data_IF_460641852136
#
_entry.id   IF_460641852136
#
_cell.length_a   1.000
_cell.length_b   1.000
_cell.length_c   1.000
_cell.angle_alpha   90.00
_cell.angle_beta   90.00
_cell.angle_gamma   90.00
#
_symmetry.space_group_name_H-M   'P 1'
#
loop_
_entity.id
_entity.type
_entity.pdbx_description
1 polymer ?
#
# COMPACT_ATOMS: atom_id res chain seq x y z
N UNK A 1 1.36 9.24 49.00
CA UNK A 1 2.61 9.68 48.45
C UNK A 1 2.38 9.09 47.17
N UNK A 2 1.97 9.25 45.69
CA UNK A 2 1.62 8.85 44.74
C UNK A 2 2.72 8.37 43.55
N UNK A 3 3.32 7.53 42.55
CA UNK A 3 3.71 7.68 41.85
C UNK A 3 3.69 6.18 41.08
N UNK A 4 2.40 5.68 40.37
CA UNK A 4 2.16 4.26 39.35
C UNK A 4 2.93 5.25 38.23
N UNK A 5 4.07 4.56 37.21
CA UNK A 5 5.05 4.99 36.60
C UNK A 5 4.38 3.58 35.48
N UNK A 6 3.22 4.82 34.81
CA UNK A 6 2.89 3.94 33.06
C UNK A 6 3.88 4.53 32.48
N UNK A 7 4.51 3.42 31.60
CA UNK A 7 5.53 3.95 30.70
C UNK A 7 4.58 4.29 29.47
N UNK A 8 3.97 5.17 29.11
CA UNK A 8 3.64 4.89 27.50
C UNK A 8 4.58 4.97 26.57
N UNK A 9 4.53 3.82 25.71
CA UNK A 9 4.94 3.61 24.15
C UNK A 9 4.37 4.34 23.26
N UNK A 10 5.25 5.82 22.62
CA UNK A 10 4.60 6.84 21.51
C UNK A 10 4.14 5.38 20.21
N UNK A 11 3.14 5.68 19.95
CA UNK A 11 2.31 5.27 18.73
C UNK A 11 3.17 6.20 17.42
N UNK A 12 3.70 5.62 16.39
CA UNK A 12 4.01 6.51 15.22
C UNK A 12 3.09 7.12 15.18
N UNK A 13 2.81 8.37 14.90
CA UNK A 13 2.11 9.56 14.70
C UNK A 13 1.62 9.19 12.97
N UNK A 14 0.31 9.22 12.38
CA UNK A 14 0.39 8.96 11.33
C UNK A 14 0.09 10.62 10.48
N UNK A 15 1.42 11.23 10.71
CA UNK A 15 1.44 13.06 10.15
C UNK A 15 1.22 12.26 8.73
N UNK A 16 -0.36 12.62 8.49
CA UNK A 16 -1.03 12.48 6.95
C UNK A 16 -0.08 13.50 6.00
N UNK A 17 0.40 12.80 5.09
CA UNK A 17 0.55 13.02 3.47
C UNK A 17 -0.13 14.17 3.35
N UNK A 18 0.68 15.11 3.75
CA UNK A 18 0.22 17.04 2.51
C UNK A 18 0.94 16.64 1.34
N UNK A 19 0.90 16.32 0.39
CA UNK A 19 1.33 16.68 -0.88
C UNK A 19 0.29 17.37 -1.65
N UNK A 20 0.60 18.61 -1.61
CA UNK A 20 0.41 19.30 -2.64
C UNK A 20 -0.45 19.17 -3.31
N UNK A 21 -1.16 19.54 -4.35
CA UNK A 21 -1.97 18.82 -5.38
C UNK A 21 -1.50 19.09 -6.63
N UNK A 22 -0.45 18.52 -7.34
CA UNK A 22 -0.21 19.05 -8.73
C UNK A 22 -0.28 17.63 -8.73
N UNK A 23 -1.19 17.63 -10.29
CA UNK A 23 -1.77 15.97 -11.10
C UNK A 23 0.03 15.26 -11.43
N UNK A 24 -0.58 14.04 -11.04
CA UNK A 24 0.71 12.91 -11.41
C UNK A 24 -0.51 11.67 -11.69
N UNK A 25 0.16 11.24 -12.90
CA UNK A 25 -0.81 10.02 -13.98
C UNK A 25 -1.01 8.91 -12.98
N UNK A 26 -2.28 8.45 -13.38
CA UNK A 26 -2.63 6.98 -12.19
C UNK A 26 -2.74 5.40 -13.04
N UNK A 27 -1.41 5.43 -13.45
CA UNK A 27 -0.63 4.48 -13.81
C UNK A 27 0.47 4.27 -13.37
N UNK A 28 0.69 3.28 -12.43
CA UNK A 28 1.95 2.80 -11.84
C UNK A 28 2.14 1.82 -12.90
N UNK A 29 2.84 1.96 -13.79
CA UNK A 29 3.58 1.12 -15.22
C UNK A 29 5.12 1.49 -14.85
N UNK A 30 6.00 1.53 -13.75
CA UNK A 30 7.20 1.65 -13.65
C UNK A 30 7.51 0.14 -13.06
N UNK A 31 6.94 -0.95 -12.89
CA UNK A 31 7.34 -2.28 -12.45
C UNK A 31 8.06 -2.26 -13.49
N UNK A 32 8.59 -2.34 -14.84
CA UNK A 32 9.14 -2.90 -15.50
C UNK A 32 10.89 -2.66 -15.58
N UNK A 33 10.95 -1.36 -14.46
CA UNK A 33 12.84 -1.06 -14.10
C UNK A 33 13.22 -1.84 -13.04
N UNK A 34 12.50 -3.21 -12.52
CA UNK A 34 13.33 -3.77 -11.68
C UNK A 34 14.51 -4.52 -12.28
N UNK A 35 15.13 -5.26 -11.46
CA UNK A 35 15.94 -6.46 -12.07
C UNK A 35 15.37 -7.24 -12.40
N UNK A 36 15.85 -8.20 -13.72
CA UNK A 36 15.38 -9.41 -14.03
C UNK A 36 15.24 -10.20 -12.89
N UNK A 37 15.74 -10.42 -11.89
CA UNK A 37 15.08 -11.39 -10.60
C UNK A 37 13.30 -11.29 -10.26
N UNK A 38 12.86 -9.96 -11.01
CA UNK A 38 11.29 -10.02 -10.06
C UNK A 38 10.52 -10.57 -11.76
N UNK A 39 11.02 -10.86 -12.63
CA UNK A 39 10.49 -11.44 -14.00
C UNK A 39 11.02 -12.57 -14.62
N UNK A 40 11.14 -13.87 -13.85
CA UNK A 40 10.80 -14.91 -14.40
C UNK A 40 9.48 -16.31 -13.89
N UNK A 41 8.64 -15.86 -14.42
CA UNK A 41 7.05 -16.53 -13.41
C UNK A 41 6.60 -17.62 -14.75
N UNK A 42 7.39 -18.49 -14.81
CA UNK A 42 6.56 -19.69 -15.62
C UNK A 42 6.55 -20.94 -14.66
N UNK A 43 5.68 -21.33 -14.91
CA UNK A 43 4.81 -22.58 -13.48
C UNK A 43 6.18 -22.92 -12.83
N UNK A 44 6.26 -22.89 -11.26
CA UNK A 44 7.20 -23.35 -10.15
C UNK A 44 7.12 -22.95 -9.11
N UNK A 45 7.70 -23.84 -8.01
CA UNK A 45 7.53 -23.40 -6.49
C UNK A 45 7.32 -21.75 -6.68
N UNK A 46 6.76 -21.00 -5.59
CA UNK A 46 7.41 -19.95 -4.77
C UNK A 46 8.76 -19.85 -4.46
N UNK A 47 10.15 -19.82 -5.24
CA UNK A 47 11.43 -19.67 -4.82
C UNK A 47 11.72 -18.38 -4.06
N UNK A 48 11.54 -17.64 -3.25
CA UNK A 48 12.45 -16.84 -2.63
C UNK A 48 13.34 -15.98 -2.68
N UNK A 49 14.09 -15.76 -3.29
CA UNK A 49 15.40 -15.05 -3.53
C UNK A 49 16.15 -15.02 -2.23
N UNK A 50 17.41 -15.52 -2.14
CA UNK A 50 18.32 -15.41 -1.43
C UNK A 50 18.52 -13.95 -0.82
N UNK A 51 19.22 -13.63 0.69
CA UNK A 51 19.63 -12.49 1.26
C UNK A 51 20.38 -11.17 0.09
N UNK A 52 20.99 -12.09 -0.17
CA UNK A 52 22.07 -11.58 -0.80
C UNK A 52 22.37 -11.24 -2.31
N UNK A 53 21.06 -12.11 -2.94
CA UNK A 53 20.32 -11.93 -3.84
C UNK A 53 19.87 -10.23 -4.00
N UNK A 54 18.70 -9.97 -2.60
CA UNK A 54 18.21 -9.13 -2.64
C UNK A 54 19.11 -7.77 -2.29
N UNK A 55 19.90 -7.94 -1.60
CA UNK A 55 21.05 -7.03 -1.14
C UNK A 55 22.00 -6.42 -2.24
N UNK A 56 22.11 -7.40 -3.62
CA UNK A 56 22.95 -7.10 -4.75
C UNK A 56 22.16 -6.37 -5.58
N UNK A 57 20.60 -6.77 -5.57
CA UNK A 57 19.55 -6.02 -6.52
C UNK A 57 19.37 -4.53 -6.17
N UNK A 58 19.17 -4.55 -4.45
CA UNK A 58 18.85 -2.91 -4.29
C UNK A 58 20.43 -1.94 -3.88
N UNK A 59 21.51 -2.75 -4.53
CA UNK A 59 22.60 -2.00 -4.45
C UNK A 59 22.86 -1.57 -5.84
N UNK A 60 22.82 -2.48 -7.02
CA UNK A 60 22.64 -2.18 -8.08
C UNK A 60 22.30 -0.98 -8.73
N UNK A 61 20.60 -1.45 -8.18
CA UNK A 61 19.25 -0.01 -8.43
C UNK A 61 20.28 1.36 -7.30
N UNK A 62 20.57 1.40 -6.80
CA UNK A 62 21.00 3.00 -5.92
C UNK A 62 21.79 3.33 -6.80
N UNK A 63 23.00 2.03 -7.23
CA UNK A 63 24.40 2.97 -7.95
C UNK A 63 23.92 2.97 -9.34
N UNK A 64 22.84 2.44 -10.32
CA UNK A 64 22.46 3.35 -11.29
C UNK A 64 21.94 4.50 -10.98
N UNK A 65 20.92 5.14 -9.85
CA UNK A 65 20.24 6.55 -9.58
C UNK A 65 21.30 7.25 -9.41
N UNK A 66 22.80 6.10 -8.80
CA UNK A 66 24.11 7.60 -8.65
C UNK A 66 24.72 7.90 -9.95
N UNK A 67 24.60 6.92 -10.67
CA UNK A 67 25.05 7.64 -12.11
C UNK A 67 24.39 8.13 -13.08
N UNK A 68 22.73 8.32 -12.43
CA UNK A 68 21.64 9.29 -13.48
C UNK A 68 21.24 10.25 -12.42
N UNK A 69 21.60 10.89 -11.31
CA UNK A 69 21.46 11.40 -10.63
C UNK A 69 21.06 13.26 -11.03
N UNK A 70 21.19 13.61 -12.19
CA UNK A 70 20.72 14.79 -13.07
C UNK A 70 19.16 14.50 -13.74
N UNK A 71 18.58 13.19 -13.21
CA UNK A 71 17.21 13.05 -13.61
C UNK A 71 16.37 12.80 -11.89
N UNK A 72 15.89 14.00 -11.52
CA UNK A 72 14.87 14.22 -10.81
C UNK A 72 14.25 13.49 -9.74
N UNK A 73 13.26 13.09 -10.84
CA UNK A 73 12.39 11.95 -11.41
C UNK A 73 12.68 10.49 -10.55
N UNK A 74 14.12 10.16 -11.26
CA UNK A 74 14.80 8.92 -10.66
C UNK A 74 15.57 8.86 -9.36
N UNK A 75 15.89 10.12 -8.84
CA UNK A 75 16.13 10.61 -7.43
C UNK A 75 14.89 10.17 -6.41
N UNK A 76 13.98 11.01 -6.60
CA UNK A 76 12.43 10.84 -5.94
C UNK A 76 11.74 9.51 -6.09
N UNK A 77 12.51 8.67 -6.72
CA UNK A 77 11.92 7.37 -7.22
C UNK A 77 12.73 6.42 -5.78
N UNK A 78 14.04 6.60 -5.98
CA UNK A 78 14.62 6.01 -5.24
C UNK A 78 14.56 6.50 -3.56
N UNK A 79 14.35 7.94 -3.15
CA UNK A 79 13.66 8.12 -2.02
C UNK A 79 12.49 7.40 -1.47
N UNK A 80 11.63 7.20 -2.28
CA UNK A 80 10.08 6.29 -2.31
C UNK A 80 10.52 4.72 -1.64
N UNK A 81 11.64 4.24 -2.72
CA UNK A 81 11.84 2.91 -2.66
C UNK A 81 12.65 2.75 -0.95
N UNK A 82 13.66 3.53 -0.91
CA UNK A 82 14.06 3.52 0.57
C UNK A 82 13.14 3.52 1.53
N UNK A 83 12.05 4.44 1.44
CA UNK A 83 10.82 5.25 2.38
C UNK A 83 10.40 4.08 2.25
N UNK A 84 9.97 3.10 1.46
CA UNK A 84 9.20 1.88 1.47
C UNK A 84 9.99 0.09 1.89
N UNK A 85 10.79 0.43 1.81
CA UNK A 85 12.06 -0.30 1.65
C UNK A 85 11.61 -1.89 2.77
N UNK A 86 11.13 -1.93 3.91
CA UNK A 86 10.29 -3.06 4.73
C UNK A 86 9.41 -3.35 3.67
N UNK A 87 8.43 -2.98 3.57
CA UNK A 87 7.26 -3.70 3.07
C UNK A 87 7.77 -4.24 1.99
N UNK A 88 8.40 -3.72 0.85
CA UNK A 88 9.12 -4.01 -0.52
C UNK A 88 9.84 -5.43 -0.43
N UNK A 89 10.92 -5.33 0.87
CA UNK A 89 11.26 -6.51 1.39
C UNK A 89 10.90 -7.42 2.30
N UNK A 90 9.61 -7.35 2.69
CA UNK A 90 8.49 -8.24 3.07
C UNK A 90 7.98 -8.85 1.72
N UNK A 91 7.32 -8.26 0.95
CA UNK A 91 6.33 -9.12 -0.15
C UNK A 91 7.66 -10.04 -0.67
N UNK A 92 9.26 -9.54 -0.84
CA UNK A 92 10.07 -10.17 -1.73
C UNK A 92 10.53 -11.12 -0.94
N UNK A 93 10.59 -11.61 0.36
CA UNK A 93 10.54 -12.89 1.26
C UNK A 93 9.74 -13.67 1.57
N UNK A 94 8.23 -13.31 1.77
CA UNK A 94 7.19 -13.41 2.46
C UNK A 94 6.19 -13.76 1.12
N UNK A 95 6.20 -12.95 0.17
CA UNK A 95 5.18 -13.44 -0.81
C UNK A 95 3.84 -12.57 -0.47
N UNK A 96 3.58 -12.14 0.68
CA UNK A 96 2.86 -11.37 1.47
C UNK A 96 1.97 -10.10 0.09
N UNK A 97 0.92 -10.47 -0.68
CA UNK A 97 0.59 -9.19 -1.34
C UNK A 97 -0.74 -8.52 -0.58
N UNK A 98 -0.85 -7.05 -1.39
CA UNK A 98 -1.18 -6.22 -1.04
C UNK A 98 -2.96 -6.46 -1.87
N UNK A 99 -3.19 -7.69 -2.14
CA UNK A 99 -4.40 -7.73 -3.08
C UNK A 99 -5.25 -7.41 -2.44
N UNK A 100 -5.58 -8.34 -1.41
CA UNK A 100 -6.33 -8.33 -0.50
C UNK A 100 -6.77 -6.98 -0.19
N UNK A 101 -6.41 -6.11 0.17
CA UNK A 101 -6.77 -4.97 0.56
C UNK A 101 -7.29 -4.17 -1.02
N UNK A 102 -6.37 -3.98 -2.21
CA UNK A 102 -6.65 -3.78 -3.44
C UNK A 102 -8.20 -3.98 -3.66
N UNK A 103 -8.41 -4.97 -3.61
CA UNK A 103 -9.62 -6.27 -3.78
C UNK A 103 -11.09 -5.59 -2.86
N UNK A 104 -10.73 -5.06 -1.69
CA UNK A 104 -11.48 -4.18 -1.00
C UNK A 104 -11.45 -2.82 -1.22
N UNK A 105 -10.35 -2.10 -1.78
CA UNK A 105 -10.35 -0.43 -2.13
C UNK A 105 -11.48 -0.48 -3.50
N UNK A 106 -11.23 -1.58 -4.34
CA UNK A 106 -11.89 -1.95 -5.81
C UNK A 106 -13.35 -1.75 -5.51
N UNK A 107 -13.70 -2.37 -4.53
CA UNK A 107 -15.27 -3.02 -3.98
C UNK A 107 -15.94 -1.41 -3.44
N UNK A 108 -15.30 -0.81 -2.24
CA UNK A 108 -15.45 0.61 -1.95
C UNK A 108 -15.25 1.22 -3.16
N UNK A 109 -14.49 1.72 -3.77
CA UNK A 109 -14.75 2.75 -4.91
C UNK A 109 -16.11 2.58 -5.77
N UNK A 110 -16.04 1.11 -6.66
CA UNK A 110 -17.32 0.56 -6.71
C UNK A 110 -18.55 1.27 -6.29
N UNK A 111 -18.86 1.03 -4.91
CA UNK A 111 -19.81 1.38 -4.31
C UNK A 111 -20.21 2.72 -4.16
N UNK A 112 -18.89 3.93 -4.18
CA UNK A 112 -19.31 5.12 -3.87
C UNK A 112 -19.94 5.73 -5.41
N UNK A 113 -19.04 4.96 -6.95
CA UNK A 113 -19.43 5.46 -7.68
C UNK A 113 -21.20 5.38 -7.95
N UNK A 114 -21.55 3.75 -7.90
CA UNK A 114 -23.24 3.42 -7.82
C UNK A 114 -23.79 4.62 -7.12
N UNK A 115 -23.64 4.79 -6.48
CA UNK A 115 -24.25 5.58 -5.06
C UNK A 115 -24.23 7.37 -5.67
N UNK A 116 -23.74 8.18 -6.55
CA UNK A 116 -23.69 9.03 -6.96
C UNK A 116 -22.77 10.29 -5.96
N UNK A 117 -22.54 9.94 -4.26
CA UNK A 117 -21.91 10.60 -3.95
C UNK A 117 -23.27 10.57 -2.45
N UNK A 118 -22.64 9.44 -1.79
CA UNK A 118 -23.23 9.45 -0.63
C UNK A 118 -22.91 10.77 -0.06
N UNK A 119 -24.09 11.59 0.44
CA UNK A 119 -24.93 12.69 1.23
C UNK A 119 -24.30 12.70 3.02
N UNK A 120 -24.86 11.62 3.04
CA UNK A 120 -24.23 10.99 4.61
C UNK A 120 -23.08 10.36 5.19
N UNK A 121 -22.50 10.07 5.89
CA UNK A 121 -21.29 9.69 6.35
C UNK A 121 -21.51 8.44 6.90
N UNK A 122 -22.44 8.36 7.47
CA UNK A 122 -22.93 7.13 8.06
C UNK A 122 -23.51 6.39 7.58
N UNK A 123 -24.68 6.64 6.06
CA UNK A 123 -24.74 5.68 5.37
C UNK A 123 -23.18 5.15 4.05
N UNK A 124 -22.63 6.11 3.98
CA UNK A 124 -21.65 5.27 3.27
C UNK A 124 -20.65 4.46 3.79
N UNK A 125 -20.39 4.98 5.27
CA UNK A 125 -19.51 3.76 6.26
C UNK A 125 -20.45 2.67 6.00
N UNK A 126 -21.83 2.36 6.03
CA UNK A 126 -22.82 1.20 6.38
C UNK A 126 -22.28 0.48 5.03
N UNK A 127 -22.84 1.03 4.11
CA UNK A 127 -22.69 0.15 2.80
C UNK A 127 -21.17 -0.02 2.25
N UNK A 128 -19.97 0.76 2.60
CA UNK A 128 -18.87 0.17 2.41
C UNK A 128 -18.74 -0.83 3.31
N UNK A 129 -18.98 -1.53 4.55
CA UNK A 129 -19.16 -2.20 5.13
C UNK A 129 -19.66 -3.40 4.85
N UNK A 130 -21.03 -3.51 4.54
CA UNK A 130 -22.07 -4.41 3.99
C UNK A 130 -21.36 -4.71 2.59
N UNK A 131 -20.66 -4.23 1.61
CA UNK A 131 -19.88 -4.23 0.41
C UNK A 131 -18.79 -5.54 0.49
N UNK A 132 -17.41 -4.86 1.42
CA UNK A 132 -16.18 -6.28 1.70
C UNK A 132 -16.43 -6.61 2.95
N UNK A 133 -17.55 -7.12 3.96
CA UNK A 133 -17.20 -7.57 4.80
C UNK A 133 -18.26 -8.76 4.71
N UNK A 134 -18.03 -9.87 4.63
CA UNK A 134 -19.40 -11.12 4.41
C UNK A 134 -20.05 -11.31 5.71
N UNK A 135 -19.77 -11.05 6.86
CA UNK A 135 -19.90 -10.85 8.15
C UNK A 135 -21.40 -9.73 7.93
N UNK A 136 -21.48 -8.65 7.56
CA UNK A 136 -22.21 -7.54 7.34
C UNK A 136 -23.14 -7.79 6.12
N UNK A 137 -23.23 -8.70 5.24
CA UNK A 137 -23.86 -8.90 4.29
C UNK A 137 -25.04 -9.41 4.48
N UNK A 138 -26.45 -8.56 4.51
CA UNK A 138 -27.76 -8.47 4.77
C UNK A 138 -28.44 -8.32 6.71
N UNK A 139 -26.92 -8.13 7.14
CA UNK A 139 -26.94 -8.02 8.55
C UNK A 139 -27.92 -6.33 8.95
N UNK A 140 -27.74 -5.31 7.93
CA UNK A 140 -28.23 -4.15 7.75
C UNK A 140 -29.69 -3.73 7.44
N UNK A 141 -31.13 -3.58 8.15
CA UNK A 141 -31.85 -3.09 7.53
C UNK A 141 -32.45 -1.45 7.40
N UNK A 142 -32.47 -0.81 7.04
CA UNK A 142 -32.12 0.74 6.98
C UNK A 142 -33.21 1.14 7.68
N UNK A 143 -34.28 0.76 8.93
CA UNK A 143 -35.11 1.45 9.77
C UNK A 143 -34.18 1.28 11.27
N UNK A 144 -33.06 0.74 11.63
CA UNK A 144 -32.25 0.71 12.75
C UNK A 144 -31.72 2.07 13.21
N UNK A 145 -31.70 3.03 12.49
CA UNK A 145 -30.43 4.21 12.39
C UNK A 145 -31.27 5.74 12.54
N UNK A 146 -32.39 5.36 12.83
CA UNK A 146 -33.19 6.61 13.18
C UNK A 146 -32.63 6.79 14.82
#
# INVERSE_FOLDING_TARGET
>A
MACEGSVSSPRPSNRACASRAHGLPTSFTGWHALPPCVRSRTGGTRDFPDREAISAARYRFFAHVADHAHLPELVTLAETVEQWWDGIHAYVTTGITNAASEGNNRVIKLEARKAYGFRNRANQRLRSRCATTRRSRGVLTPHQVL
#
